data_IF_184398620997
#
_entry.id   IF_184398620997
#
_cell.length_a   1.000
_cell.length_b   1.000
_cell.length_c   1.000
_cell.angle_alpha   90.00
_cell.angle_beta   90.00
_cell.angle_gamma   90.00
#
_symmetry.space_group_name_H-M   'P 1'
#
loop_
_entity.id
_entity.type
_entity.pdbx_description
1 polymer ?
#
# COMPACT_ATOMS: atom_id res chain seq x y z
N UNK A 1 54.40 16.05 -30.74
CA UNK A 1 53.31 15.59 -29.60
C UNK A 1 52.22 15.81 -29.59
N UNK A 2 51.96 14.77 -28.58
CA UNK A 2 49.77 14.94 -29.41
C UNK A 2 49.69 13.50 -29.27
N UNK A 3 49.85 12.52 -28.61
CA UNK A 3 49.27 11.29 -28.75
C UNK A 3 48.05 11.32 -28.47
N UNK A 4 46.58 11.66 -28.79
CA UNK A 4 45.75 11.73 -28.15
C UNK A 4 44.67 10.19 -27.96
N UNK A 5 45.21 9.85 -26.58
CA UNK A 5 44.56 8.49 -25.77
C UNK A 5 43.52 8.80 -25.01
N UNK A 6 41.89 9.67 -25.33
CA UNK A 6 41.18 9.38 -24.83
C UNK A 6 40.70 8.13 -24.28
N UNK A 7 41.25 7.86 -22.97
CA UNK A 7 40.70 6.24 -21.95
C UNK A 7 39.14 6.92 -21.67
N UNK A 8 38.12 6.24 -22.55
CA UNK A 8 37.05 6.00 -22.26
C UNK A 8 37.09 5.77 -20.72
N UNK A 9 36.27 6.94 -20.00
CA UNK A 9 36.08 6.55 -18.50
C UNK A 9 34.83 5.82 -18.14
N UNK A 10 34.74 4.84 -18.29
CA UNK A 10 33.42 3.72 -18.02
C UNK A 10 32.54 4.42 -16.93
N UNK A 11 31.36 5.23 -17.21
CA UNK A 11 30.30 5.12 -16.15
C UNK A 11 29.62 3.94 -15.64
N UNK A 12 30.06 3.44 -14.54
CA UNK A 12 29.39 3.13 -13.59
C UNK A 12 28.53 3.31 -13.32
N UNK A 13 27.16 3.34 -14.00
CA UNK A 13 25.63 3.85 -13.33
C UNK A 13 25.74 3.05 -12.19
N UNK A 14 26.17 3.03 -10.83
CA UNK A 14 25.35 2.51 -9.78
C UNK A 14 23.83 2.57 -9.39
N UNK A 15 23.18 2.01 -10.86
CA UNK A 15 21.87 2.08 -10.47
C UNK A 15 20.98 2.03 -9.09
N UNK A 16 20.50 3.02 -8.27
CA UNK A 16 20.19 2.69 -7.25
C UNK A 16 19.38 1.22 -6.82
N UNK A 17 19.90 0.39 -6.36
CA UNK A 17 19.17 -0.45 -5.32
C UNK A 17 18.43 0.23 -4.57
N UNK A 18 17.08 -0.19 -5.34
CA UNK A 18 15.72 0.29 -4.72
C UNK A 18 15.66 -0.21 -3.13
N UNK A 19 16.15 0.70 -2.19
CA UNK A 19 16.29 0.39 -0.58
C UNK A 19 14.46 0.23 -1.02
N UNK A 20 14.28 -0.74 -0.28
CA UNK A 20 13.29 -1.36 0.03
C UNK A 20 12.90 -0.78 1.90
N UNK A 21 12.13 0.22 1.43
CA UNK A 21 12.11 0.29 2.65
C UNK A 21 11.06 0.22 3.58
N UNK A 22 11.23 -0.99 4.80
CA UNK A 22 10.94 -1.42 5.87
C UNK A 22 10.61 -0.71 6.67
N UNK A 23 9.39 -0.15 6.67
CA UNK A 23 8.74 0.37 7.43
C UNK A 23 7.98 -0.62 8.87
N UNK A 24 8.07 0.16 9.74
CA UNK A 24 7.08 -0.75 10.77
C UNK A 24 5.32 -0.81 10.86
N UNK A 25 4.86 -1.77 10.97
CA UNK A 25 3.57 -1.72 11.15
C UNK A 25 2.53 0.08 11.27
N UNK A 26 3.12 0.60 12.17
CA UNK A 26 2.47 1.53 12.10
C UNK A 26 3.00 2.59 11.24
N UNK A 27 4.10 2.69 10.60
CA UNK A 27 4.43 3.89 9.48
C UNK A 27 3.70 3.12 8.00
N UNK A 28 3.21 1.82 8.06
CA UNK A 28 2.32 1.35 7.33
C UNK A 28 0.94 1.69 6.98
N UNK A 29 0.91 1.82 8.18
CA UNK A 29 -0.49 2.55 8.55
C UNK A 29 -1.12 4.04 8.07
N UNK A 30 0.40 4.76 8.78
CA UNK A 30 0.32 5.74 8.39
C UNK A 30 0.37 6.04 7.35
N UNK A 31 0.87 5.64 6.64
CA UNK A 31 1.13 5.98 4.92
C UNK A 31 0.54 5.45 4.20
N UNK A 32 -0.80 4.36 4.57
CA UNK A 32 -1.85 3.67 4.09
C UNK A 32 -3.20 5.00 4.47
N UNK A 33 -3.35 5.66 5.48
CA UNK A 33 -3.76 6.47 5.63
C UNK A 33 -3.64 7.74 4.55
N UNK A 34 -2.74 8.16 4.41
CA UNK A 34 -2.11 9.21 3.83
C UNK A 34 -2.85 9.41 2.89
N UNK A 35 -2.18 8.07 1.51
CA UNK A 35 -2.83 7.80 0.72
C UNK A 35 -4.01 7.61 0.28
N UNK A 36 -5.01 7.18 0.91
CA UNK A 36 -6.39 7.08 0.86
C UNK A 36 -7.02 8.78 1.04
N UNK A 37 -6.40 9.40 1.74
CA UNK A 37 -7.02 10.78 2.22
C UNK A 37 -6.69 11.34 0.94
N UNK A 38 -5.51 11.59 -0.03
CA UNK A 38 -4.65 11.58 -0.94
C UNK A 38 -5.62 11.53 -2.03
N UNK A 39 -6.11 10.22 -2.37
CA UNK A 39 -6.73 8.88 -3.08
C UNK A 39 -8.11 9.27 -3.26
N UNK A 40 -8.90 9.82 -2.00
CA UNK A 40 -10.23 10.66 -1.75
C UNK A 40 -10.30 11.66 -2.23
N UNK A 41 -9.31 12.44 -2.34
CA UNK A 41 -9.42 13.76 -3.26
C UNK A 41 -9.81 14.05 -4.67
N UNK A 42 -9.42 12.75 -5.31
CA UNK A 42 -9.69 12.40 -6.64
C UNK A 42 -10.11 11.25 -6.85
N UNK A 43 -11.36 11.19 -5.90
CA UNK A 43 -11.93 10.02 -6.49
C UNK A 43 -13.10 10.31 -7.06
N UNK A 44 -13.66 9.31 -7.61
CA UNK A 44 -14.89 9.60 -8.73
C UNK A 44 -16.34 9.70 -7.61
N UNK A 45 -17.43 10.93 -8.10
CA UNK A 45 -18.21 11.33 -7.04
C UNK A 45 -19.32 10.32 -7.59
N UNK A 46 -19.50 9.66 -8.09
CA UNK A 46 -20.60 8.49 -8.51
C UNK A 46 -21.36 8.15 -7.97
N UNK A 47 -20.69 7.99 -6.96
CA UNK A 47 -20.41 7.12 -5.42
C UNK A 47 -19.58 6.18 -4.60
N UNK A 48 -20.62 5.79 -3.81
CA UNK A 48 -18.99 5.43 -2.57
C UNK A 48 -18.45 4.08 -3.25
N UNK A 49 -18.74 2.98 -3.98
CA UNK A 49 -18.33 1.50 -4.45
C UNK A 49 -17.44 2.63 -5.38
N UNK A 50 -17.63 3.24 -6.15
CA UNK A 50 -16.62 3.86 -7.23
C UNK A 50 -14.99 4.39 -6.98
N UNK A 51 -15.74 5.29 -5.39
CA UNK A 51 -14.70 5.72 -4.92
C UNK A 51 -13.85 4.76 -4.36
N UNK A 52 -14.41 4.01 -3.71
CA UNK A 52 -13.48 2.78 -3.27
C UNK A 52 -12.60 2.19 -4.67
N UNK A 53 -13.51 1.47 -5.09
CA UNK A 53 -12.40 0.83 -6.14
C UNK A 53 -11.39 1.75 -6.92
N UNK A 54 -12.02 2.78 -7.14
CA UNK A 54 -10.70 3.69 -8.01
C UNK A 54 -9.49 4.15 -6.55
N UNK A 55 -9.76 4.35 -5.08
CA UNK A 55 -8.93 4.70 -4.35
C UNK A 55 -8.05 3.17 -3.60
N UNK A 56 -8.76 2.42 -3.73
CA UNK A 56 -8.21 0.82 -4.07
C UNK A 56 -7.09 0.61 -4.94
N UNK A 57 -7.46 1.17 -6.23
CA UNK A 57 -6.44 0.31 -6.78
C UNK A 57 -5.24 1.33 -7.18
N UNK A 58 -5.65 2.64 -6.23
CA UNK A 58 -4.41 3.89 -6.49
C UNK A 58 -3.60 3.51 -5.26
N UNK A 59 -4.07 2.83 -3.78
CA UNK A 59 -3.29 3.16 -2.95
C UNK A 59 -2.63 1.23 -2.78
N UNK A 60 -3.02 0.14 -3.88
CA UNK A 60 -3.48 -1.04 -3.49
C UNK A 60 -1.52 -1.34 -3.13
N UNK A 61 -0.53 -0.76 -3.29
CA UNK A 61 0.63 -0.83 -2.72
C UNK A 61 0.97 -0.85 -1.04
N UNK A 62 -0.08 0.28 -0.61
CA UNK A 62 0.13 0.25 0.87
C UNK A 62 -0.59 -0.08 1.62
N UNK A 63 -1.96 -0.76 1.18
CA UNK A 63 -2.99 -1.87 1.31
C UNK A 63 -2.23 -3.07 1.34
N UNK A 64 -1.34 -3.50 0.34
CA UNK A 64 -0.67 -4.93 0.51
C UNK A 64 0.12 -4.86 1.60
N UNK A 65 0.91 -3.95 1.68
CA UNK A 65 1.70 -3.90 3.07
C UNK A 65 1.06 -4.06 4.42
N UNK A 66 -0.07 -3.25 4.16
CA UNK A 66 -0.73 -3.43 5.70
C UNK A 66 -1.61 -4.66 6.15
N UNK A 67 -2.32 -5.54 4.93
CA UNK A 67 -2.53 -6.66 4.82
C UNK A 67 -1.22 -7.37 5.11
N UNK A 68 0.04 -7.53 4.39
CA UNK A 68 0.66 -8.85 5.25
C UNK A 68 1.26 -8.52 6.95
N UNK A 69 1.52 -7.18 7.26
CA UNK A 69 1.36 -6.99 8.60
C UNK A 69 0.41 -7.54 9.48
N UNK A 70 -1.08 -7.15 9.04
CA UNK A 70 -1.88 -7.49 10.00
C UNK A 70 -2.72 -8.69 9.77
N UNK A 71 -1.94 -10.12 8.65
CA UNK A 71 -2.15 -11.11 8.61
C UNK A 71 -0.67 -11.88 9.61
N UNK A 72 0.03 -11.42 9.19
CA UNK A 72 1.09 -11.90 10.13
C UNK A 72 1.15 -11.66 11.96
N UNK A 73 0.53 -10.23 12.34
CA UNK A 73 0.00 -10.24 13.49
C UNK A 73 -0.88 -11.91 14.29
N UNK A 74 -2.20 -11.25 13.34
CA UNK A 74 -3.32 -12.23 13.02
C UNK A 74 -3.34 -13.97 13.03
N UNK A 75 -2.11 -13.98 12.75
CA UNK A 75 -1.89 -15.62 12.39
C UNK A 75 -0.52 -15.99 13.32
N UNK A 76 -0.13 -15.36 14.12
CA UNK A 76 0.95 -15.46 14.82
C UNK A 76 0.31 -16.86 16.06
N UNK A 77 1.31 -18.04 16.12
CA UNK A 77 1.63 -19.38 16.14
C UNK A 77 -0.07 -20.02 16.21
N UNK A 78 -0.52 -19.59 15.07
CA UNK A 78 -1.72 -20.33 14.52
C UNK A 78 -1.45 -21.51 13.62
N UNK A 79 -2.34 -22.60 13.30
CA UNK A 79 -1.98 -23.35 12.42
C UNK A 79 -3.30 -23.86 11.63
N UNK A 80 -3.38 -24.55 10.58
CA UNK A 80 -4.60 -24.92 9.86
C UNK A 80 -5.70 -24.15 9.99
N UNK A 81 -6.60 -24.53 9.63
CA UNK A 81 -7.90 -24.03 10.03
C UNK A 81 -7.61 -22.80 10.91
N UNK A 82 -7.54 -22.58 11.74
CA UNK A 82 -7.08 -21.47 12.54
C UNK A 82 -6.71 -20.51 12.38
N UNK A 83 -5.69 -20.47 11.25
CA UNK A 83 -4.61 -19.43 10.87
C UNK A 83 -5.53 -19.00 9.42
N UNK A 84 -6.22 -19.61 8.65
CA UNK A 84 -6.62 -19.65 7.69
C UNK A 84 -7.94 -18.49 8.00
N UNK A 85 -8.83 -18.96 9.04
CA UNK A 85 -10.28 -17.71 9.55
C UNK A 85 -9.35 -16.64 9.90
N UNK A 86 -8.42 -16.33 10.52
CA UNK A 86 -7.54 -15.58 11.17
C UNK A 86 -7.21 -14.66 10.42
N UNK A 87 -6.34 -15.26 9.11
CA UNK A 87 -6.02 -14.10 7.78
C UNK A 87 -7.30 -13.91 7.16
N UNK A 88 -8.23 -14.53 7.10
CA UNK A 88 -9.62 -14.00 6.06
C UNK A 88 -10.32 -12.92 7.33
N UNK A 89 -10.02 -13.00 8.33
CA UNK A 89 -11.00 -12.01 9.18
C UNK A 89 -10.55 -10.44 9.09
N UNK A 90 -8.66 -10.74 9.39
CA UNK A 90 -7.51 -9.83 8.86
C UNK A 90 -7.97 -8.85 7.97
N UNK A 91 -8.47 -9.82 7.01
CA UNK A 91 -8.24 -8.76 5.51
C UNK A 91 -10.14 -8.52 5.69
N UNK A 92 -11.02 -8.77 5.72
CA UNK A 92 -12.05 -8.13 5.98
C UNK A 92 -12.42 -7.05 6.94
N UNK A 93 -12.05 -7.17 7.90
CA UNK A 93 -11.70 -5.89 9.16
C UNK A 93 -10.69 -4.60 8.00
N UNK A 94 -9.57 -5.00 7.43
CA UNK A 94 -8.90 -3.76 6.82
C UNK A 94 -9.91 -3.78 5.51
N UNK A 95 -10.39 -4.23 4.93
CA UNK A 95 -11.68 -4.08 3.53
C UNK A 95 -12.47 -2.95 4.33
N UNK A 96 -12.94 -3.32 5.50
CA UNK A 96 -14.71 -2.54 6.06
C UNK A 96 -13.74 -1.48 6.43
N UNK A 97 -12.85 -1.21 7.36
CA UNK A 97 -11.91 0.18 7.59
C UNK A 97 -11.38 0.86 6.50
N UNK A 98 -10.98 0.00 5.33
CA UNK A 98 -10.61 1.26 4.17
C UNK A 98 -11.94 2.04 3.23
N UNK A 99 -13.02 0.87 3.67
CA UNK A 99 -14.31 1.31 2.64
C UNK A 99 -14.90 2.64 3.83
N UNK A 100 -14.81 2.87 4.90
CA UNK A 100 -15.52 3.73 6.03
C UNK A 100 -14.41 4.78 6.31
N UNK A 101 -13.16 4.71 5.96
CA UNK A 101 -12.05 5.79 5.48
C UNK A 101 -12.44 6.42 4.79
N UNK A 102 -12.62 6.16 3.15
CA UNK A 102 -12.97 6.87 2.08
C UNK A 102 -14.07 7.54 1.98
N UNK A 103 -15.31 6.48 2.75
CA UNK A 103 -16.53 7.17 2.69
C UNK A 103 -16.51 8.70 3.53
N UNK A 104 -15.77 8.85 4.80
CA UNK A 104 -15.73 9.43 5.49
C UNK A 104 -14.86 10.90 4.79
N UNK A 105 -13.73 10.18 4.04
CA UNK A 105 -12.72 11.63 3.52
C UNK A 105 -13.80 11.88 1.96
N UNK A 106 -14.27 11.11 1.39
CA UNK A 106 -15.41 11.70 0.46
C UNK A 106 -16.66 12.31 0.60
N UNK A 107 -17.29 11.63 1.86
CA UNK A 107 -18.49 12.12 2.45
C UNK A 107 -19.61 11.62 1.70
N UNK A 108 -19.34 10.74 0.71
CA UNK A 108 -20.12 9.44 0.18
C UNK A 108 -20.78 8.21 1.24
N UNK A 109 -22.20 8.12 1.02
CA UNK A 109 -22.75 7.19 2.02
C UNK A 109 -23.43 5.79 1.69
N UNK A 110 -23.60 6.20 0.32
CA UNK A 110 -24.41 5.17 -0.32
C UNK A 110 -23.51 4.33 -1.37
N UNK A 111 -23.32 2.75 -0.78
CA UNK A 111 -23.18 1.58 -1.75
C UNK A 111 -24.07 1.52 -3.10
#
# INVERSE_FOLDING_TARGET
MKIACAILAGLLLTVPISAQETLSPAQAETRLRGCLQAGAGGAPRTGLRAAVVAVRALCKPQIDRVADHRIAEATQGLTGDEAEQARQSAILQLNDEIARAIANFTGLRTL
#
